data_IF_034560141536
#
_entry.id   IF_034560141536
#
_cell.length_a   1.000
_cell.length_b   1.000
_cell.length_c   1.000
_cell.angle_alpha   90.00
_cell.angle_beta   90.00
_cell.angle_gamma   90.00
#
_symmetry.space_group_name_H-M   'P 1'
#
loop_
_entity.id
_entity.type
_entity.pdbx_description
1 polymer ?
#
# COMPACT_ATOMS: atom_id res chain seq x y z
N UNK A 1 51.09 11.77 -6.66
CA UNK A 1 50.14 12.17 -5.59
C UNK A 1 48.39 12.28 -6.17
N UNK A 2 47.68 11.68 -6.19
CA UNK A 2 46.43 11.77 -6.66
C UNK A 2 45.70 11.76 -5.13
N UNK A 3 45.72 13.26 -5.17
CA UNK A 3 43.98 13.36 -4.12
C UNK A 3 42.67 13.19 -4.87
N UNK A 4 42.29 11.95 -4.71
CA UNK A 4 40.77 11.15 -4.67
C UNK A 4 40.25 12.22 -3.82
N UNK A 5 39.22 13.57 -4.23
CA UNK A 5 38.48 13.63 -3.34
C UNK A 5 37.35 12.59 -3.35
N UNK A 6 36.37 12.14 -1.95
CA UNK A 6 35.64 11.45 -1.49
C UNK A 6 34.21 11.66 -3.08
N UNK A 7 34.17 10.48 -3.74
CA UNK A 7 33.34 10.32 -4.90
C UNK A 7 32.41 11.08 -3.94
N UNK A 8 31.16 11.38 -5.12
CA UNK A 8 30.04 12.17 -4.89
C UNK A 8 28.84 10.97 -3.90
N UNK A 9 28.67 10.13 -4.62
CA UNK A 9 28.69 8.68 -3.68
C UNK A 9 29.00 8.43 -2.42
N UNK A 10 29.65 8.75 -2.40
CA UNK A 10 30.53 8.05 -0.66
C UNK A 10 30.28 9.66 0.10
N UNK A 11 30.09 11.17 -0.35
CA UNK A 11 29.34 11.92 0.61
C UNK A 11 28.40 12.02 0.83
N UNK A 12 27.33 11.32 -0.86
CA UNK A 12 25.45 11.02 0.02
C UNK A 12 25.34 9.90 1.37
N UNK A 13 26.25 9.24 1.00
CA UNK A 13 26.15 8.29 1.96
C UNK A 13 26.22 8.48 3.69
N UNK A 14 28.01 9.23 3.61
CA UNK A 14 27.84 9.96 4.61
C UNK A 14 26.76 10.63 5.47
N UNK A 15 26.08 11.45 4.30
CA UNK A 15 25.11 12.54 4.63
C UNK A 15 24.31 12.10 5.13
N UNK A 16 23.49 10.46 4.26
CA UNK A 16 22.25 9.86 4.70
C UNK A 16 22.75 9.20 6.00
N UNK A 17 23.75 8.23 6.45
CA UNK A 17 24.04 7.78 7.74
C UNK A 17 24.01 8.89 8.84
N UNK A 18 24.86 9.54 8.36
CA UNK A 18 24.55 11.25 9.73
C UNK A 18 23.49 11.38 10.21
N UNK A 19 22.42 11.84 9.15
CA UNK A 19 21.28 12.16 9.24
C UNK A 19 20.22 11.32 10.46
N UNK A 20 20.28 9.76 9.65
CA UNK A 20 19.71 8.95 10.50
C UNK A 20 19.91 8.74 11.58
N UNK A 21 20.94 8.68 12.19
CA UNK A 21 21.67 8.47 13.41
C UNK A 21 21.50 9.68 14.43
N UNK A 22 21.71 10.81 13.64
CA UNK A 22 20.96 11.74 14.33
C UNK A 22 19.18 11.97 14.83
N UNK A 23 18.60 11.58 13.54
CA UNK A 23 17.25 10.94 13.44
C UNK A 23 16.78 10.24 14.36
N UNK A 24 17.53 8.95 14.90
CA UNK A 24 17.30 7.95 15.49
C UNK A 24 17.60 8.23 17.21
N UNK A 25 18.10 9.69 17.22
CA UNK A 25 18.60 9.97 18.43
C UNK A 25 19.82 9.22 18.95
N UNK A 26 20.61 8.65 18.04
CA UNK A 26 22.15 8.22 18.47
C UNK A 26 23.12 8.67 18.64
N UNK A 27 24.13 9.07 19.81
CA UNK A 27 25.07 9.82 20.11
C UNK A 27 26.52 9.53 19.03
N UNK A 28 26.08 8.67 18.62
CA UNK A 28 27.66 8.09 18.28
C UNK A 28 28.10 8.59 16.82
N UNK A 29 27.63 10.03 16.13
CA UNK A 29 27.96 10.35 14.87
C UNK A 29 29.42 10.58 15.16
N UNK A 30 30.80 10.49 16.26
CA UNK A 30 31.66 10.72 15.84
C UNK A 30 32.80 9.76 15.39
N UNK A 31 31.71 8.02 15.67
CA UNK A 31 32.63 7.04 15.27
C UNK A 31 31.82 6.63 13.37
N UNK A 32 30.95 7.14 13.27
CA UNK A 32 30.71 7.45 11.66
C UNK A 32 31.49 8.33 10.95
N UNK A 33 31.74 9.12 11.23
CA UNK A 33 33.23 10.45 10.41
C UNK A 33 34.13 9.45 10.59
N UNK A 34 34.53 9.15 11.42
CA UNK A 34 35.66 8.17 11.43
C UNK A 34 36.30 7.45 10.35
N UNK A 35 34.59 6.63 10.46
CA UNK A 35 34.86 5.39 9.32
C UNK A 35 35.06 5.74 7.45
N UNK A 36 34.70 7.26 7.64
CA UNK A 36 34.49 7.85 6.23
C UNK A 36 35.54 8.28 6.44
N UNK A 37 35.91 8.69 7.36
CA UNK A 37 37.83 9.21 7.68
C UNK A 37 37.85 10.91 7.11
N UNK A 38 36.74 11.51 7.53
CA UNK A 38 35.90 12.91 7.46
C UNK A 38 36.57 13.93 8.68
N UNK A 39 37.11 14.52 8.51
CA UNK A 39 37.51 15.37 9.63
C UNK A 39 36.29 16.24 10.42
N UNK A 40 35.88 16.00 11.18
CA UNK A 40 34.76 16.76 11.97
C UNK A 40 34.40 18.76 11.47
N UNK A 41 35.70 19.34 11.75
CA UNK A 41 35.76 20.68 11.25
C UNK A 41 35.01 20.64 9.56
N UNK A 42 35.02 19.68 8.93
CA UNK A 42 34.37 19.90 7.56
C UNK A 42 32.98 20.00 7.28
N UNK A 43 32.09 18.95 8.09
CA UNK A 43 30.98 18.90 8.51
C UNK A 43 30.17 19.82 9.76
N UNK A 44 30.90 20.58 10.24
CA UNK A 44 30.17 21.14 11.78
C UNK A 44 29.52 21.90 11.69
N UNK A 45 29.67 22.91 10.46
CA UNK A 45 28.39 23.64 9.47
C UNK A 45 27.43 22.66 8.99
N UNK A 46 27.46 22.05 8.55
CA UNK A 46 26.15 21.35 8.45
C UNK A 46 25.33 20.13 9.24
N UNK A 47 26.43 19.68 10.30
CA UNK A 47 26.17 19.24 11.71
C UNK A 47 24.92 20.27 12.18
N UNK A 48 25.55 21.28 12.61
CA UNK A 48 25.03 22.30 13.39
C UNK A 48 23.17 23.03 12.64
N UNK A 49 23.20 22.72 11.24
CA UNK A 49 22.01 22.69 10.46
C UNK A 49 21.00 22.20 10.53
N UNK A 50 21.32 20.10 11.08
CA UNK A 50 20.40 19.26 10.95
C UNK A 50 19.93 19.49 12.32
N UNK A 51 20.69 19.54 13.60
CA UNK A 51 20.73 20.40 15.03
C UNK A 51 19.98 21.02 15.07
N UNK A 52 19.68 22.15 14.81
CA UNK A 52 18.01 23.64 14.58
C UNK A 52 17.70 23.19 13.68
N UNK A 53 17.44 22.08 12.35
CA UNK A 53 16.20 21.45 12.11
C UNK A 53 15.54 20.90 13.13
N UNK A 54 16.15 19.53 13.55
CA UNK A 54 15.68 18.69 14.69
C UNK A 54 14.92 19.76 15.72
N UNK A 55 15.43 20.80 16.37
CA UNK A 55 14.65 21.62 17.03
C UNK A 55 13.48 22.24 16.43
N UNK A 56 13.65 22.65 15.20
CA UNK A 56 12.66 23.52 14.44
C UNK A 56 11.20 22.73 14.19
N UNK A 57 11.60 21.51 13.98
CA UNK A 57 10.80 20.34 13.27
C UNK A 57 9.95 19.52 14.57
N UNK A 58 8.59 19.38 14.59
CA UNK A 58 8.06 18.75 15.92
C UNK A 58 7.90 17.21 15.13
N UNK A 59 8.00 16.40 15.82
CA UNK A 59 7.47 15.05 15.74
C UNK A 59 6.24 15.11 15.32
N UNK A 60 5.69 14.51 14.14
CA UNK A 60 4.48 14.04 13.81
C UNK A 60 4.37 13.07 13.63
N UNK A 61 2.92 11.92 14.73
CA UNK A 61 2.83 10.99 14.29
C UNK A 61 2.26 10.24 12.35
N UNK A 62 2.53 9.92 11.48
CA UNK A 62 1.78 9.94 10.39
C UNK A 62 0.70 9.11 10.58
N UNK A 63 -0.64 9.68 10.26
CA UNK A 63 -1.39 8.69 10.35
C UNK A 63 -1.43 7.69 9.24
N UNK A 64 -2.37 6.38 9.72
CA UNK A 64 -2.03 5.15 8.42
C UNK A 64 -2.54 5.19 7.22
N UNK A 65 -3.58 6.18 6.84
CA UNK A 65 -3.74 6.89 5.70
C UNK A 65 -2.72 6.96 4.61
N UNK A 66 -2.32 7.47 5.55
CA UNK A 66 -0.88 8.16 5.00
C UNK A 66 -0.05 7.54 4.34
N UNK A 67 0.65 6.61 5.34
CA UNK A 67 1.37 5.89 4.95
C UNK A 67 1.14 4.81 4.17
N UNK A 68 -0.12 4.06 3.93
CA UNK A 68 -0.39 3.17 3.55
C UNK A 68 -0.53 3.85 1.56
N UNK A 69 -1.05 5.14 1.69
CA UNK A 69 -0.94 5.69 0.36
C UNK A 69 0.64 6.05 -0.36
N UNK A 70 1.10 6.41 0.58
CA UNK A 70 2.81 6.90 0.58
C UNK A 70 3.66 5.52 0.00
N UNK A 71 3.19 4.09 0.69
CA UNK A 71 3.29 2.69 0.35
C UNK A 71 3.11 2.53 -0.84
N UNK A 72 1.74 2.51 -1.92
CA UNK A 72 1.33 2.45 -2.70
C UNK A 72 2.23 3.08 -3.81
N UNK A 73 2.46 4.83 -4.13
CA UNK A 73 2.97 5.65 -4.62
C UNK A 73 4.52 5.22 -4.96
N UNK A 74 4.78 4.70 -3.73
CA UNK A 74 6.38 4.49 -4.06
C UNK A 74 6.68 2.83 -4.19
N UNK A 75 5.78 2.15 -4.09
CA UNK A 75 6.55 0.81 -4.29
C UNK A 75 5.78 0.30 -5.92
N UNK A 76 4.85 1.24 -6.47
CA UNK A 76 4.04 0.92 -7.33
C UNK A 76 3.17 -0.34 -6.96
N UNK A 77 2.68 -0.56 -5.64
CA UNK A 77 1.36 -1.46 -5.66
C UNK A 77 -0.09 -0.94 -6.11
N UNK A 78 -0.09 -1.35 -7.10
CA UNK A 78 -1.42 -0.81 -7.37
C UNK A 78 -2.52 -1.54 -6.55
N UNK A 79 -3.04 -0.10 -5.75
CA UNK A 79 -4.52 -0.04 -4.68
C UNK A 79 -5.10 -0.89 -5.12
N UNK A 80 -5.57 -2.00 -4.52
CA UNK A 80 -6.62 -2.87 -4.38
C UNK A 80 -8.08 -2.47 -3.94
N UNK A 81 -8.51 -0.99 -4.65
CA UNK A 81 -9.53 -0.30 -4.54
C UNK A 81 -10.51 -0.98 -6.12
N UNK A 82 -11.36 -2.00 -5.27
CA UNK A 82 -12.00 -2.93 -6.31
C UNK A 82 -13.29 -1.63 -6.52
N UNK A 83 -13.23 -0.58 -5.57
CA UNK A 83 -14.18 0.54 -5.51
C UNK A 83 -13.83 1.88 -6.93
N UNK A 84 -12.83 1.73 -6.79
CA UNK A 84 -12.40 3.04 -7.89
C UNK A 84 -12.40 1.90 -9.72
N UNK A 85 -12.50 1.03 -9.65
CA UNK A 85 -12.65 0.05 -10.83
C UNK A 85 -14.18 0.10 -11.33
N UNK A 86 -15.39 0.29 -10.00
CA UNK A 86 -16.46 -0.11 -10.20
C UNK A 86 -16.99 1.80 -10.63
N UNK A 87 -16.52 2.54 -10.30
CA UNK A 87 -17.00 4.18 -10.21
C UNK A 87 -16.08 4.21 -11.77
N UNK A 88 -15.71 3.56 -12.81
CA UNK A 88 -15.35 3.96 -14.34
C UNK A 88 -15.95 2.86 -14.84
N UNK A 89 -16.76 2.03 -14.99
CA UNK A 89 -17.81 1.68 -15.76
C UNK A 89 -19.08 2.36 -16.45
N UNK A 90 -18.36 2.38 -17.88
CA UNK A 90 -19.60 3.37 -18.64
C UNK A 90 -20.78 3.19 -18.71
N UNK A 91 -22.27 4.02 -18.29
CA UNK A 91 -23.57 3.64 -18.00
C UNK A 91 -24.23 2.32 -18.22
N UNK A 92 -23.77 1.62 -19.85
CA UNK A 92 -24.35 1.03 -20.24
C UNK A 92 -23.72 -0.66 -19.89
N UNK A 93 -22.66 -0.41 -19.06
CA UNK A 93 -22.51 -1.78 -18.57
C UNK A 93 -22.71 -1.76 -17.06
N UNK A 94 -23.03 -0.76 -16.38
CA UNK A 94 -23.47 -0.97 -15.30
C UNK A 94 -24.94 -1.52 -14.93
N UNK A 95 -25.70 -1.19 -16.51
CA UNK A 95 -27.48 -1.84 -16.92
C UNK A 95 -27.11 -3.17 -17.55
N UNK A 96 -25.93 -3.99 -17.82
CA UNK A 96 -25.62 -4.97 -18.22
C UNK A 96 -25.61 -5.97 -16.91
N UNK A 97 -24.79 -5.15 -16.03
CA UNK A 97 -24.31 -5.77 -14.80
C UNK A 97 -25.38 -6.38 -13.45
N UNK A 98 -26.62 -5.41 -14.05
CA UNK A 98 -27.69 -5.45 -13.23
C UNK A 98 -28.22 -6.55 -13.62
N UNK A 99 -28.78 -6.55 -15.03
CA UNK A 99 -29.27 -7.50 -15.97
C UNK A 99 -29.01 -8.85 -15.53
N UNK A 100 -27.89 -8.88 -15.85
CA UNK A 100 -26.71 -10.10 -15.22
C UNK A 100 -26.77 -11.04 -13.84
N UNK A 101 -27.19 -10.18 -13.42
CA UNK A 101 -27.50 -10.24 -11.83
C UNK A 101 -29.06 -10.80 -11.43
N UNK A 102 -30.03 -9.79 -12.01
CA UNK A 102 -31.35 -10.45 -12.37
C UNK A 102 -31.78 -11.76 -13.03
N UNK A 103 -31.12 -11.95 -14.10
CA UNK A 103 -30.96 -13.53 -14.87
C UNK A 103 -30.56 -14.14 -13.76
N UNK A 104 -29.65 -14.14 -13.88
CA UNK A 104 -28.61 -15.36 -12.64
C UNK A 104 -29.91 -15.71 -11.24
N UNK A 105 -30.33 -14.01 -10.73
CA UNK A 105 -31.01 -15.05 -9.59
C UNK A 105 -32.29 -15.26 -9.89
N UNK A 106 -32.70 -15.17 -11.10
CA UNK A 106 -34.27 -15.64 -11.61
C UNK A 106 -33.86 -17.22 -12.36
N UNK A 107 -32.55 -17.49 -12.56
CA UNK A 107 -32.36 -18.56 -13.23
C UNK A 107 -32.24 -19.67 -12.21
N UNK A 108 -31.42 -19.24 -10.84
CA UNK A 108 -31.55 -20.24 -9.68
C UNK A 108 -32.74 -20.31 -8.76
N UNK A 109 -33.80 -19.46 -8.80
CA UNK A 109 -34.81 -19.52 -8.06
C UNK A 109 -35.79 -20.29 -9.00
N UNK A 110 -35.92 -20.39 -10.47
CA UNK A 110 -36.24 -21.23 -11.51
C UNK A 110 -35.85 -22.72 -11.14
N UNK A 111 -34.47 -22.89 -11.23
CA UNK A 111 -34.03 -24.33 -11.11
C UNK A 111 -34.67 -25.07 -9.58
N UNK A 112 -34.69 -24.15 -8.42
CA UNK A 112 -35.63 -24.46 -7.25
C UNK A 112 -36.98 -24.97 -7.34
N UNK A 113 -37.70 -24.56 -7.69
CA UNK A 113 -38.70 -24.36 -8.48
C UNK A 113 -39.54 -26.06 -8.89
N UNK A 114 -38.58 -25.89 -10.25
CA UNK A 114 -38.64 -26.84 -11.26
C UNK A 114 -38.29 -28.37 -10.38
N UNK A 115 -37.96 -28.79 -8.80
CA UNK A 115 -37.51 -29.57 -8.32
C UNK A 115 -38.44 -29.88 -7.12
N UNK A 116 -39.44 -29.42 -7.08
CA UNK A 116 -41.11 -29.65 -6.11
C UNK A 116 -41.86 -30.13 -7.01
N UNK A 117 -42.01 -30.13 -8.32
CA UNK A 117 -43.38 -30.59 -8.70
C UNK A 117 -43.27 -32.28 -9.39
N UNK A 118 -42.09 -33.06 -9.46
CA UNK A 118 -41.77 -33.72 -9.70
C UNK A 118 -41.85 -34.87 -8.78
N UNK A 119 -42.59 -34.50 -7.53
CA UNK A 119 -42.35 -35.67 -6.52
C UNK A 119 -44.13 -35.95 -5.95
N UNK A 120 -44.70 -34.73 -6.01
CA UNK A 120 -46.07 -34.60 -6.04
C UNK A 120 -46.56 -35.12 -7.14
N UNK A 121 -46.32 -35.00 -8.31
CA UNK A 121 -47.09 -35.69 -9.11
C UNK A 121 -47.07 -37.79 -9.44
N UNK A 122 -45.61 -38.09 -9.18
CA UNK A 122 -45.01 -39.36 -8.54
C UNK A 122 -45.68 -39.96 -7.60
N UNK A 123 -46.36 -39.27 -6.23
CA UNK A 123 -47.01 -39.90 -5.36
C UNK A 123 -48.45 -40.12 -5.78
N UNK A 124 -48.88 -38.95 -6.56
CA UNK A 124 -50.18 -39.13 -6.61
C UNK A 124 -50.77 -40.35 -7.76
N UNK A 125 -50.14 -40.56 -8.86
CA UNK A 125 -50.02 -41.91 -9.23
C UNK A 125 -50.38 -43.07 -8.76
N UNK A 126 -48.91 -43.64 -8.26
CA UNK A 126 -48.86 -44.40 -7.62
C UNK A 126 -50.22 -44.87 -6.34
N UNK A 127 -51.30 -43.89 -6.16
CA UNK A 127 -52.28 -44.07 -5.26
C UNK A 127 -53.81 -44.63 -5.87
N UNK A 128 -53.50 -44.18 -7.38
CA UNK A 128 -54.64 -44.41 -8.01
C UNK A 128 -55.02 -46.13 -8.82
N UNK A 129 -53.60 -46.59 -8.31
CA UNK A 129 -53.38 -48.16 -9.01
C UNK A 129 -53.29 -48.97 -7.53
N UNK A 130 -54.50 -48.95 -7.10
CA UNK A 130 -54.41 -49.51 -6.06
C UNK A 130 -56.19 -50.77 -5.78
#
# INVERSE_FOLDING_TARGET
MSQSGPTDARIQELLLVVTDSLLADEHDVDSILRYYNVPRSQVSSLLYVIERLREALTVVKPNRRFVQRLKVDLVGEPEPTVFNRIRYLPPRVQIAAGVALLAGVMFVARRRFTVDTSDGVAAEVAHVAR
#
